data_IF_710844911771
#
_entry.id   IF_710844911771
#
_cell.length_a   1.000
_cell.length_b   1.000
_cell.length_c   1.000
_cell.angle_alpha   90.00
_cell.angle_beta   90.00
_cell.angle_gamma   90.00
#
_symmetry.space_group_name_H-M   'P 1'
#
loop_
_entity.id
_entity.type
_entity.pdbx_description
1 polymer ?
#
# COMPACT_ATOMS: atom_id res chain seq x y z
N UNK A 1 15.14 3.57 39.50
CA UNK A 1 14.74 3.26 37.92
C UNK A 1 13.87 1.81 38.33
N UNK A 2 12.21 2.02 37.58
CA UNK A 2 11.31 0.80 37.76
C UNK A 2 11.49 -0.05 36.38
N UNK A 3 12.12 -1.17 37.65
CA UNK A 3 11.85 -2.61 36.51
C UNK A 3 10.49 -2.69 36.13
N UNK A 4 10.52 -3.12 34.59
CA UNK A 4 9.17 -3.15 34.02
C UNK A 4 8.94 -4.73 34.85
N UNK A 5 7.39 -5.24 35.11
CA UNK A 5 7.06 -6.24 35.88
C UNK A 5 7.09 -7.66 34.82
N UNK A 6 7.06 -8.57 34.83
CA UNK A 6 7.31 -9.81 33.83
C UNK A 6 6.31 -9.72 33.08
N UNK A 7 4.85 -9.55 33.71
CA UNK A 7 3.83 -9.44 32.22
C UNK A 7 3.83 -8.49 31.30
N UNK A 8 4.00 -7.04 31.74
CA UNK A 8 4.58 -6.16 30.59
C UNK A 8 5.58 -6.36 29.97
N UNK A 9 6.37 -7.29 30.26
CA UNK A 9 7.74 -7.72 29.28
C UNK A 9 6.85 -8.93 28.00
N UNK A 10 6.20 -9.60 29.09
CA UNK A 10 5.28 -10.78 27.70
C UNK A 10 4.40 -10.13 26.80
N UNK A 11 3.58 -9.32 27.19
CA UNK A 11 3.02 -8.27 26.26
C UNK A 11 3.50 -7.50 25.31
N UNK A 12 4.47 -7.00 25.68
CA UNK A 12 5.72 -6.50 24.35
C UNK A 12 5.93 -7.21 23.58
N UNK A 13 6.42 -9.10 24.22
CA UNK A 13 7.16 -9.75 23.66
C UNK A 13 5.99 -10.27 22.54
N UNK A 14 4.46 -10.01 22.70
CA UNK A 14 3.46 -10.95 22.03
C UNK A 14 3.08 -9.66 21.16
N UNK A 15 3.08 -8.61 21.19
CA UNK A 15 2.73 -7.05 20.31
C UNK A 15 4.00 -7.75 19.53
N UNK A 16 4.85 -7.65 19.75
CA UNK A 16 6.52 -8.07 18.37
C UNK A 16 6.51 -9.19 17.62
N UNK A 17 5.67 -10.18 18.34
CA UNK A 17 5.23 -11.04 17.58
C UNK A 17 4.08 -11.34 16.69
N UNK A 18 3.28 -10.61 17.05
CA UNK A 18 2.31 -10.29 16.18
C UNK A 18 2.64 -9.26 15.27
N UNK A 19 3.41 -8.03 15.20
CA UNK A 19 4.04 -7.30 13.87
C UNK A 19 4.63 -7.91 12.67
N UNK A 20 5.04 -9.20 13.48
CA UNK A 20 6.10 -10.19 12.35
C UNK A 20 5.77 -11.42 11.71
N UNK A 21 3.88 -11.39 12.08
CA UNK A 21 3.38 -13.11 11.19
C UNK A 21 3.48 -12.33 9.93
N UNK A 22 4.06 -12.75 9.23
CA UNK A 22 3.66 -12.86 7.56
C UNK A 22 2.64 -13.40 7.37
N UNK A 23 1.85 -12.66 7.20
CA UNK A 23 0.27 -13.50 6.53
C UNK A 23 0.72 -13.95 5.08
N UNK A 24 0.27 -15.14 4.93
CA UNK A 24 0.79 -15.94 3.92
C UNK A 24 -0.34 -17.15 3.96
N UNK A 25 -1.79 -16.89 2.99
CA UNK A 25 -2.69 -17.51 3.09
C UNK A 25 -2.73 -17.60 1.23
N UNK A 26 -3.05 -19.35 0.82
CA UNK A 26 -3.33 -19.74 -0.34
C UNK A 26 -4.99 -19.23 -0.60
N UNK A 27 -5.25 -18.16 -1.07
CA UNK A 27 -6.72 -17.87 -1.95
C UNK A 27 -6.82 -18.58 -2.98
N UNK A 28 -8.19 -19.24 -3.40
CA UNK A 28 -8.78 -20.03 -4.38
C UNK A 28 -8.43 -19.32 -5.25
N UNK A 29 -8.28 -20.05 -6.40
CA UNK A 29 -8.25 -19.44 -7.62
C UNK A 29 -9.56 -19.05 -8.22
N UNK A 30 -9.94 -17.94 -8.29
CA UNK A 30 -11.22 -17.04 -8.61
C UNK A 30 -12.13 -17.94 -9.57
N UNK A 31 -11.29 -18.42 -10.87
CA UNK A 31 -11.29 -19.26 -12.51
C UNK A 31 -11.35 -20.42 -12.22
N UNK A 32 -11.33 -21.31 -11.35
CA UNK A 32 -10.82 -22.71 -11.17
C UNK A 32 -12.10 -23.43 -10.72
N UNK A 33 -13.00 -23.78 -11.89
CA UNK A 33 -14.21 -24.38 -11.77
C UNK A 33 -14.35 -25.81 -11.33
N UNK A 34 -13.67 -26.69 -10.77
CA UNK A 34 -12.98 -27.67 -10.22
C UNK A 34 -13.08 -27.43 -8.65
N UNK A 35 -13.21 -26.51 -8.03
CA UNK A 35 -13.42 -26.02 -6.55
C UNK A 35 -14.94 -25.80 -6.02
N UNK A 36 -15.68 -26.67 -5.67
CA UNK A 36 -17.07 -26.63 -5.28
C UNK A 36 -17.23 -24.97 -4.33
N UNK A 37 -18.46 -24.60 -4.86
CA UNK A 37 -18.85 -23.06 -3.84
C UNK A 37 -18.36 -23.30 -2.86
N UNK A 38 -19.63 -24.24 -1.52
CA UNK A 38 -19.23 -24.13 -0.63
C UNK A 38 -17.58 -24.37 0.24
N UNK A 39 -16.88 -25.52 -0.57
CA UNK A 39 -15.27 -24.85 -0.29
C UNK A 39 -14.72 -23.57 -0.69
N UNK A 40 -14.76 -23.38 -1.60
CA UNK A 40 -14.29 -21.65 -2.17
C UNK A 40 -14.69 -21.02 -0.81
N UNK A 41 -16.25 -21.00 -0.75
CA UNK A 41 -16.27 -19.58 0.53
C UNK A 41 -15.58 -20.01 2.03
N UNK A 42 -15.37 -21.38 2.78
CA UNK A 42 -15.05 -21.80 3.88
C UNK A 42 -14.09 -21.29 3.31
N UNK A 43 -12.88 -21.49 2.53
CA UNK A 43 -11.40 -20.86 2.35
C UNK A 43 -11.22 -19.50 2.90
N UNK A 44 -12.10 -18.68 1.67
CA UNK A 44 -12.36 -17.03 1.74
C UNK A 44 -12.59 -16.58 3.58
N UNK A 45 -13.65 -17.12 3.66
CA UNK A 45 -14.18 -16.83 5.34
C UNK A 45 -13.31 -17.24 6.17
N UNK A 46 -12.41 -18.34 6.13
CA UNK A 46 -10.80 -18.03 7.21
C UNK A 46 -9.85 -17.42 7.12
N UNK A 47 -9.62 -17.08 5.68
CA UNK A 47 -8.79 -16.02 5.43
C UNK A 47 -8.83 -14.58 5.97
N UNK A 48 -10.75 -14.41 5.28
CA UNK A 48 -11.35 -13.15 6.50
C UNK A 48 -11.54 -13.13 7.94
N UNK A 49 -11.17 -13.99 8.60
CA UNK A 49 -11.52 -14.09 9.87
C UNK A 49 -10.11 -13.39 10.46
N UNK A 50 -8.70 -14.16 9.88
CA UNK A 50 -7.83 -13.80 10.34
C UNK A 50 -7.37 -12.58 10.24
N UNK A 51 -8.17 -11.67 9.02
CA UNK A 51 -7.44 -10.51 8.63
C UNK A 51 -8.19 -9.38 9.67
N UNK A 52 -9.21 -9.83 10.86
CA UNK A 52 -9.93 -8.96 11.42
C UNK A 52 -8.78 -7.73 12.48
N UNK A 53 -7.24 -7.90 12.40
CA UNK A 53 -6.13 -6.84 12.96
C UNK A 53 -7.12 -5.50 11.94
N UNK A 54 -6.51 -4.26 13.04
CA UNK A 54 -6.43 -3.29 12.30
C UNK A 54 -5.08 -2.56 11.79
N UNK A 55 -4.03 -3.22 10.71
CA UNK A 55 -2.88 -3.00 10.48
C UNK A 55 -2.82 -2.88 8.71
N UNK A 56 -2.12 -2.24 8.32
CA UNK A 56 -1.66 -2.64 6.88
C UNK A 56 -2.00 -3.38 5.90
N UNK A 57 -1.45 -4.39 6.99
CA UNK A 57 -0.92 -5.61 6.10
C UNK A 57 -1.89 -6.41 5.92
N UNK A 58 -2.93 -7.01 6.86
CA UNK A 58 -4.64 -7.15 7.18
C UNK A 58 -5.52 -6.23 6.20
N UNK A 59 -5.51 -4.83 6.03
CA UNK A 59 -5.84 -4.32 4.85
C UNK A 59 -5.41 -4.48 3.14
N UNK A 60 -4.59 -4.87 3.50
CA UNK A 60 -3.68 -5.17 2.08
C UNK A 60 -4.70 -6.47 1.73
N UNK A 61 -4.46 -7.52 2.49
CA UNK A 61 -5.28 -8.80 3.05
C UNK A 61 -6.41 -9.11 2.22
N UNK A 62 -7.14 -8.20 3.31
CA UNK A 62 -8.55 -7.81 3.13
C UNK A 62 -8.92 -7.33 1.59
N UNK A 63 -7.97 -6.40 1.07
CA UNK A 63 -8.08 -6.27 -0.81
C UNK A 63 -8.19 -7.41 -1.69
N UNK A 64 -7.57 -8.07 -1.15
CA UNK A 64 -6.82 -9.32 -1.86
C UNK A 64 -7.88 -10.32 -2.24
N UNK A 65 -8.80 -11.01 -0.66
CA UNK A 65 -9.79 -11.53 -0.60
C UNK A 65 -10.99 -10.76 -1.10
N UNK A 66 -11.32 -9.36 -1.36
CA UNK A 66 -12.26 -8.95 -1.93
C UNK A 66 -12.07 -9.36 -3.51
N UNK A 67 -11.35 -8.86 -4.22
CA UNK A 67 -10.67 -9.46 -5.68
C UNK A 67 -10.90 -10.46 -5.81
N UNK A 68 -10.62 -11.28 -5.23
CA UNK A 68 -11.12 -12.98 -5.72
C UNK A 68 -12.24 -13.09 -5.34
N UNK A 69 -13.03 -12.82 -4.30
CA UNK A 69 -14.29 -12.88 -4.24
C UNK A 69 -15.41 -12.23 -5.75
N UNK A 70 -14.82 -11.13 -5.86
CA UNK A 70 -15.21 -10.08 -7.00
C UNK A 70 -14.88 -11.01 -8.30
N UNK A 71 -13.37 -11.27 -8.32
CA UNK A 71 -13.41 -12.14 -9.91
C UNK A 71 -14.60 -13.07 -9.69
N UNK A 72 -14.35 -14.22 -8.69
CA UNK A 72 -15.28 -15.49 -8.80
C UNK A 72 -16.76 -15.04 -9.70
N UNK A 73 -17.15 -14.12 -8.67
CA UNK A 73 -18.86 -13.94 -9.25
C UNK A 73 -18.56 -13.38 -10.54
N UNK A 74 -17.73 -12.41 -11.27
CA UNK A 74 -17.96 -12.29 -12.88
C UNK A 74 -17.32 -13.17 -13.44
N UNK A 75 -17.14 -14.23 -13.49
CA UNK A 75 -16.72 -15.69 -13.76
C UNK A 75 -17.87 -16.75 -13.93
N UNK A 76 -18.74 -17.02 -12.81
CA UNK A 76 -20.18 -17.42 -12.54
C UNK A 76 -21.23 -16.83 -13.08
N UNK A 77 -21.03 -15.68 -14.38
CA UNK A 77 -21.69 -15.13 -15.01
C UNK A 77 -22.82 -13.77 -14.63
N UNK A 78 -22.16 -13.57 -13.29
CA UNK A 78 -22.59 -12.21 -12.86
C UNK A 78 -21.93 -11.33 -13.53
N UNK A 79 -22.44 -11.10 -14.52
CA UNK A 79 -21.86 -9.67 -15.09
C UNK A 79 -22.58 -8.70 -14.01
N UNK A 80 -23.38 -8.33 -13.22
CA UNK A 80 -24.11 -7.41 -12.77
C UNK A 80 -23.67 -7.27 -11.40
N UNK A 81 -22.92 -8.18 -10.85
CA UNK A 81 -21.90 -7.68 -9.98
C UNK A 81 -22.89 -7.94 -8.58
N UNK A 82 -24.26 -8.50 -8.83
CA UNK A 82 -24.94 -8.55 -7.30
C UNK A 82 -24.84 -9.89 -6.29
N UNK A 83 -23.92 -11.09 -7.02
CA UNK A 83 -23.32 -11.62 -5.78
C UNK A 83 -22.49 -11.17 -4.70
N UNK A 84 -21.61 -10.30 -5.82
CA UNK A 84 -20.80 -9.69 -5.24
C UNK A 84 -21.36 -8.57 -4.20
N UNK A 85 -22.32 -7.61 -4.43
CA UNK A 85 -22.44 -7.19 -3.42
C UNK A 85 -23.46 -7.78 -2.45
N UNK A 86 -24.02 -8.66 -2.39
CA UNK A 86 -24.71 -9.42 -1.52
C UNK A 86 -23.80 -9.55 -0.51
N UNK A 87 -22.63 -10.55 -0.83
CA UNK A 87 -21.58 -11.03 -0.04
C UNK A 87 -20.79 -9.50 0.65
N UNK A 88 -20.81 -8.18 0.24
CA UNK A 88 -20.11 -7.40 0.90
C UNK A 88 -21.19 -6.83 1.73
N UNK A 89 -22.26 -6.83 1.79
CA UNK A 89 -23.59 -6.51 2.60
C UNK A 89 -23.98 -7.68 3.99
N UNK A 90 -23.26 -8.75 3.55
CA UNK A 90 -23.55 -9.98 4.68
C UNK A 90 -22.01 -9.87 5.44
N UNK A 91 -21.32 -8.60 5.27
CA UNK A 91 -20.40 -7.86 6.16
C UNK A 91 -19.90 -6.92 6.02
N UNK A 92 -21.61 -5.97 6.54
CA UNK A 92 -21.54 -4.70 6.46
C UNK A 92 -20.60 -3.47 5.46
N UNK A 93 -19.77 -4.45 4.35
CA UNK A 93 -18.97 -3.34 3.62
C UNK A 93 -19.44 -2.52 2.92
N UNK A 94 -19.60 -1.13 2.66
CA UNK A 94 -19.49 -0.44 1.55
C UNK A 94 -19.04 -0.68 0.30
N UNK A 95 -19.58 -0.80 -0.92
CA UNK A 95 -19.04 -0.80 -2.55
C UNK A 95 -17.66 0.16 -2.30
N UNK A 96 -17.78 1.43 -1.62
CA UNK A 96 -16.78 2.17 -1.79
C UNK A 96 -15.36 2.21 -1.06
N UNK A 97 -15.81 1.06 -0.20
CA UNK A 97 -14.80 0.30 1.08
C UNK A 97 -14.22 -0.28 0.64
N UNK A 98 -14.88 -1.48 -0.18
CA UNK A 98 -14.20 -2.66 -0.82
C UNK A 98 -13.49 -2.42 -2.23
N UNK A 99 -13.88 -1.23 -3.12
CA UNK A 99 -13.25 -1.13 -3.73
C UNK A 99 -12.05 -0.36 -3.41
N UNK A 100 -11.41 0.81 -2.44
CA UNK A 100 -10.65 1.32 -1.89
C UNK A 100 -9.30 0.02 -0.96
N UNK A 101 -10.05 -1.01 -0.74
CA UNK A 101 -9.04 -1.93 -0.17
C UNK A 101 -8.36 -2.87 -1.49
N UNK A 102 -9.25 -2.98 -2.37
CA UNK A 102 -8.97 -3.54 -3.84
C UNK A 102 -7.54 -2.94 -4.85
N UNK A 103 -8.07 -1.45 -4.67
CA UNK A 103 -6.83 -0.67 -4.69
C UNK A 103 -5.71 -0.60 -3.87
N UNK A 104 -5.91 -0.69 -2.81
CA UNK A 104 -4.67 -0.85 -2.06
C UNK A 104 -4.14 -2.11 -2.19
N UNK A 105 -4.70 -3.34 -2.11
CA UNK A 105 -3.98 -4.59 -2.74
C UNK A 105 -3.35 -4.42 -3.92
N UNK A 106 -3.81 -4.21 -4.95
CA UNK A 106 -3.01 -3.70 -6.34
C UNK A 106 -1.99 -3.15 -5.84
N UNK A 107 -2.20 -1.78 -5.52
CA UNK A 107 -0.82 -0.90 -5.21
C UNK A 107 0.23 -1.79 -4.14
N UNK A 108 0.08 -2.74 -3.24
CA UNK A 108 0.68 -4.00 -2.22
C UNK A 108 1.62 -4.48 -3.59
N UNK A 109 1.17 -5.46 -4.32
CA UNK A 109 1.25 -6.19 -5.07
C UNK A 109 2.48 -5.80 -6.26
N UNK A 110 1.81 -4.57 -6.66
CA UNK A 110 2.48 -4.06 -8.09
C UNK A 110 4.41 -3.72 -6.73
N UNK A 111 3.81 -3.05 -5.65
CA UNK A 111 5.19 -2.92 -4.97
C UNK A 111 5.89 -4.06 -4.45
N UNK A 112 5.48 -4.94 -4.12
CA UNK A 112 5.91 -6.14 -3.78
C UNK A 112 6.76 -6.80 -4.78
N UNK A 113 5.64 -7.10 -6.15
CA UNK A 113 6.71 -8.08 -7.53
C UNK A 113 7.55 -7.38 -8.18
N UNK A 114 7.72 -5.84 -7.53
CA UNK A 114 9.15 -4.85 -8.26
C UNK A 114 10.11 -5.38 -7.27
N UNK A 115 10.08 -5.98 -6.34
CA UNK A 115 11.32 -5.95 -5.33
C UNK A 115 11.34 -4.63 -4.67
N UNK A 116 10.80 -3.46 -4.55
CA UNK A 116 10.77 -1.95 -4.29
C UNK A 116 10.48 -2.26 -2.85
N UNK A 117 9.64 -2.64 -2.41
CA UNK A 117 9.00 -2.65 -0.61
C UNK A 117 9.46 -4.24 -0.63
N UNK A 118 10.18 -4.41 1.02
CA UNK A 118 10.30 -5.23 1.91
C UNK A 118 8.89 -5.66 2.71
N UNK A 119 8.24 -6.96 2.77
CA UNK A 119 7.15 -7.44 3.50
C UNK A 119 6.94 -7.28 4.72
N UNK A 120 8.33 -7.45 5.03
CA UNK A 120 8.56 -6.91 6.93
C UNK A 120 8.18 -5.50 7.14
N UNK A 121 7.81 -4.53 6.47
CA UNK A 121 8.15 -3.53 6.30
C UNK A 121 6.98 -2.56 5.77
N UNK A 122 6.05 -3.03 5.45
CA UNK A 122 4.83 -2.83 4.93
C UNK A 122 3.98 -1.78 6.45
N UNK A 123 3.96 -2.10 7.60
CA UNK A 123 3.08 -2.13 8.68
C UNK A 123 4.10 -0.66 9.59
N UNK A 124 5.65 -0.23 8.42
CA UNK A 124 6.15 0.94 9.07
C UNK A 124 5.51 1.94 8.22
N UNK A 125 4.22 1.91 7.18
CA UNK A 125 3.50 2.75 5.88
C UNK A 125 2.11 3.06 6.85
N UNK A 126 1.74 4.26 7.05
CA UNK A 126 0.44 4.64 7.07
C UNK A 126 -0.32 4.69 5.86
N UNK A 127 -1.66 4.10 5.37
CA UNK A 127 -2.52 3.55 4.34
C UNK A 127 -2.12 4.82 3.58
N UNK A 128 -2.18 6.20 3.43
CA UNK A 128 -2.40 7.31 2.42
C UNK A 128 -0.93 7.23 1.98
N UNK A 129 0.25 6.94 3.02
CA UNK A 129 1.45 6.72 2.59
C UNK A 129 1.94 5.47 1.64
N UNK A 130 1.16 4.64 2.28
CA UNK A 130 1.54 3.24 1.12
C UNK A 130 0.79 3.68 -0.55
N UNK A 131 -0.53 4.13 -0.47
CA UNK A 131 -0.37 4.67 -1.85
C UNK A 131 -0.05 5.27 -2.56
N UNK A 132 0.18 6.43 -2.22
CA UNK A 132 1.13 7.42 -2.76
C UNK A 132 2.55 7.08 -3.16
N UNK A 133 3.06 6.27 -2.58
CA UNK A 133 4.55 5.65 -2.73
C UNK A 133 4.04 4.83 -4.09
N UNK A 134 3.10 3.99 -4.00
CA UNK A 134 2.81 3.22 -5.13
C UNK A 134 2.70 3.73 -6.68
N UNK A 135 2.34 5.25 -6.34
CA UNK A 135 1.64 6.11 -7.22
C UNK A 135 3.38 7.08 -8.46
N UNK A 136 4.06 6.55 -6.83
CA UNK A 136 5.50 8.17 -7.14
C UNK A 136 6.31 7.22 -8.23
N UNK A 137 7.22 8.25 -8.47
CA UNK A 137 8.50 7.31 -9.59
C UNK A 137 9.22 5.97 -8.62
N UNK A 138 9.75 4.72 -9.17
CA UNK A 138 10.75 3.96 -8.84
C UNK A 138 11.16 4.18 -7.52
N UNK A 139 12.40 5.20 -8.23
CA UNK A 139 13.22 6.25 -7.46
C UNK A 139 12.60 6.39 -5.79
N UNK A 140 12.07 6.89 -6.07
CA UNK A 140 10.80 7.53 -4.62
C UNK A 140 10.50 6.61 -4.16
N UNK A 141 10.23 5.16 -4.51
CA UNK A 141 9.80 4.20 -4.31
C UNK A 141 10.91 3.33 -3.33
N UNK A 142 12.17 3.58 -4.22
CA UNK A 142 12.84 3.18 -3.39
C UNK A 142 13.70 3.58 -2.22
N UNK A 143 13.78 4.84 -2.73
CA UNK A 143 13.90 5.72 -1.10
C UNK A 143 12.97 5.93 -0.24
N UNK A 144 11.75 5.49 -0.24
CA UNK A 144 11.27 5.54 0.52
C UNK A 144 10.99 4.14 1.49
N UNK A 145 11.10 3.11 1.04
CA UNK A 145 11.18 1.92 1.09
C UNK A 145 12.40 1.13 2.00
N UNK A 146 13.70 2.15 1.71
CA UNK A 146 14.95 2.27 2.64
C UNK A 146 14.45 2.88 4.26
N UNK A 147 13.79 3.51 3.64
CA UNK A 147 13.60 4.17 4.99
C UNK A 147 12.82 3.85 5.53
N UNK A 148 11.61 2.81 5.44
CA UNK A 148 10.95 2.07 6.02
C UNK A 148 11.66 0.74 6.35
N UNK A 149 12.64 0.20 5.43
CA UNK A 149 13.38 -0.67 5.85
C UNK A 149 14.10 -0.68 7.42
N UNK A 150 14.62 0.65 7.39
CA UNK A 150 15.87 1.30 8.54
C UNK A 150 14.98 1.78 9.83
N UNK A 151 13.23 1.44 9.86
CA UNK A 151 12.82 1.40 10.56
C UNK A 151 11.84 2.45 11.06
N UNK A 152 11.90 3.83 10.07
CA UNK A 152 11.44 5.44 9.99
C UNK A 152 9.66 4.74 9.55
N UNK A 153 8.80 4.95 10.20
CA UNK A 153 7.27 5.37 10.21
C UNK A 153 7.47 6.33 8.94
N UNK A 154 7.01 5.81 8.03
CA UNK A 154 6.19 6.47 6.71
C UNK A 154 4.86 7.06 6.42
N UNK A 155 5.04 8.32 6.82
CA UNK A 155 3.55 9.23 6.31
C UNK A 155 3.66 9.93 5.40
N UNK A 156 2.37 10.21 4.86
CA UNK A 156 2.07 10.80 3.72
C UNK A 156 2.85 11.96 3.51
N UNK A 157 2.96 12.67 4.68
CA UNK A 157 3.65 13.67 4.35
C UNK A 157 5.60 13.57 3.91
N UNK A 158 6.10 12.37 4.36
CA UNK A 158 7.59 12.02 4.26
C UNK A 158 7.51 11.58 2.81
N UNK A 159 6.68 10.76 2.07
CA UNK A 159 6.45 10.54 0.65
C UNK A 159 6.57 12.00 0.01
N UNK A 160 5.71 12.61 0.14
CA UNK A 160 5.95 13.91 -0.66
C UNK A 160 7.43 14.44 -0.59
N UNK A 161 7.85 14.36 0.54
CA UNK A 161 8.85 15.46 1.08
C UNK A 161 10.01 14.71 -0.17
N UNK A 162 10.08 13.10 0.06
CA UNK A 162 11.06 12.44 -1.12
C UNK A 162 10.53 12.81 -2.36
N UNK A 163 9.63 12.74 -2.49
CA UNK A 163 9.12 13.39 -4.06
C UNK A 163 9.41 14.44 -4.76
N UNK A 164 9.49 15.64 -3.69
CA UNK A 164 9.72 17.13 -3.51
C UNK A 164 11.24 17.03 -3.86
N UNK A 165 12.17 16.61 -3.37
CA UNK A 165 13.29 15.85 -2.94
C UNK A 165 14.50 15.74 -4.17
N UNK A 166 13.74 14.25 -4.96
CA UNK A 166 13.74 13.88 -6.05
C UNK A 166 13.71 14.65 -7.18
N UNK A 167 12.57 15.22 -7.26
CA UNK A 167 12.58 16.74 -8.59
C UNK A 167 13.42 17.37 -8.61
N UNK A 168 13.73 17.91 -7.65
CA UNK A 168 14.51 18.96 -7.12
C UNK A 168 15.63 18.71 -7.68
N UNK A 169 16.52 17.64 -7.61
CA UNK A 169 17.57 17.13 -7.76
C UNK A 169 18.04 16.71 -9.21
N UNK A 170 16.76 15.87 -9.49
CA UNK A 170 16.57 15.34 -11.11
C UNK A 170 15.92 15.92 -12.12
N UNK A 171 15.12 16.95 -12.17
CA UNK A 171 14.41 17.85 -12.89
C UNK A 171 15.36 18.47 -14.39
N UNK A 172 15.20 18.26 -15.29
CA UNK A 172 15.85 18.75 -16.46
C UNK A 172 15.38 20.24 -16.32
N UNK A 173 13.90 20.54 -16.02
CA UNK A 173 13.62 21.52 -16.22
C UNK A 173 14.15 23.07 -15.61
N UNK A 174 15.19 22.39 -14.46
CA UNK A 174 15.82 23.33 -13.84
C UNK A 174 16.97 23.70 -14.22
N UNK A 175 17.75 24.73 -14.05
CA UNK A 175 19.22 24.90 -14.20
C UNK A 175 19.89 24.00 -13.33
N UNK A 176 21.36 24.14 -13.79
CA UNK A 176 22.29 22.72 -13.13
C UNK A 176 22.26 23.78 -11.66
N UNK A 177 22.55 25.15 -11.61
CA UNK A 177 23.12 25.88 -10.88
C UNK A 177 21.94 25.85 -9.28
N UNK A 178 20.40 25.66 -10.06
CA UNK A 178 19.55 25.41 -9.05
C UNK A 178 19.18 23.73 -8.37
N UNK A 179 19.91 23.21 -9.62
CA UNK A 179 19.59 21.34 -8.69
C UNK A 179 21.09 21.41 -7.96
N UNK A 180 21.98 21.98 -8.20
CA UNK A 180 23.16 21.87 -6.93
C UNK A 180 22.64 22.47 -5.78
N UNK A 181 22.46 23.53 -5.80
CA UNK A 181 21.72 23.92 -4.23
C UNK A 181 20.69 23.47 -3.83
N UNK A 182 19.47 22.43 -4.43
CA UNK A 182 19.10 22.11 -3.87
C UNK A 182 19.37 20.66 -3.16
N UNK A 183 19.96 20.16 -4.16
CA UNK A 183 21.25 18.99 -3.41
C UNK A 183 22.29 19.08 -2.64
N UNK A 184 22.81 20.65 -2.42
CA UNK A 184 23.69 20.87 -0.63
C UNK A 184 22.90 21.27 0.02
N UNK A 185 21.21 21.16 0.35
CA UNK A 185 20.01 21.81 1.02
C UNK A 185 20.28 23.25 1.20
N UNK A 186 20.75 24.21 0.67
CA UNK A 186 20.55 25.67 0.50
C UNK A 186 19.55 26.31 -0.03
N UNK A 187 18.68 25.77 -1.20
CA UNK A 187 17.35 25.86 -1.63
C UNK A 187 16.16 24.80 -0.85
N UNK A 188 15.36 25.50 -0.56
CA UNK A 188 14.02 24.51 0.01
C UNK A 188 13.52 23.66 -1.22
N UNK A 189 13.43 22.30 -1.48
CA UNK A 189 12.82 21.81 -2.45
C UNK A 189 10.96 21.54 -2.80
N UNK A 190 10.78 21.65 -1.16
CA UNK A 190 9.47 21.94 -1.43
C UNK A 190 8.62 23.11 -2.13
N UNK A 191 9.53 23.81 -2.82
CA UNK A 191 8.94 24.95 -3.88
C UNK A 191 9.35 25.24 -5.10
N UNK A 192 10.10 23.77 -5.15
CA UNK A 192 11.03 23.51 -6.67
C UNK A 192 10.39 22.14 -7.44
N UNK A 193 9.22 21.53 -6.92
CA UNK A 193 8.30 19.88 -7.23
C UNK A 193 7.27 20.91 -8.22
N UNK A 194 6.24 22.02 -7.36
CA UNK A 194 5.17 22.85 -7.57
C UNK A 194 5.60 23.56 -9.02
N UNK A 195 7.02 24.43 -8.72
CA UNK A 195 7.66 25.04 -10.07
C UNK A 195 7.88 24.06 -11.36
N UNK A 196 8.36 23.18 -10.96
CA UNK A 196 8.57 21.95 -12.22
C UNK A 196 7.39 21.15 -13.25
N UNK A 197 6.09 21.29 -11.88
CA UNK A 197 4.96 20.87 -12.64
C UNK A 197 4.30 22.09 -13.76
N UNK A 198 4.75 23.04 -13.15
CA UNK A 198 3.73 23.74 -14.00
C UNK A 198 4.42 24.40 -15.20
N UNK A 199 6.04 24.67 -15.03
CA UNK A 199 6.89 24.21 -16.28
C UNK A 199 6.44 23.31 -17.67
N UNK A 200 6.55 22.09 -16.95
CA UNK A 200 6.28 21.02 -17.39
C UNK A 200 4.96 21.02 -18.43
N UNK A 201 3.84 21.56 -17.54
CA UNK A 201 2.54 22.13 -18.21
C UNK A 201 2.59 23.09 -19.30
N UNK A 202 3.78 24.32 -19.29
CA UNK A 202 3.88 24.98 -20.17
C UNK A 202 4.63 24.38 -21.51
N UNK A 203 5.90 23.54 -21.03
CA UNK A 203 6.36 22.90 -21.89
C UNK A 203 5.09 21.46 -22.71
N UNK A 204 4.42 21.51 -22.62
CA UNK A 204 3.41 20.38 -22.65
C UNK A 204 2.54 20.77 -23.27
N UNK A 205 1.98 22.31 -23.57
CA UNK A 205 1.23 23.57 -23.68
C UNK A 205 1.67 24.60 -24.80
N UNK A 206 2.79 24.28 -25.73
CA UNK A 206 2.64 24.84 -27.12
C UNK A 206 1.29 24.84 -27.74
N UNK A 207 0.55 25.43 -28.22
CA UNK A 207 -0.91 25.42 -29.09
C UNK A 207 -0.46 24.85 -30.23
#
# INVERSE_FOLDING_TARGET
MATPSLDQSLDQQLAILAEDLELDFQLPDPEDETVEPLEFNQRIDRAWEVCDRFDLQTEIWRGRILRVVRDRERYGGDTRGAGFLSWLKDRELTKSRAYNLIELANSADHLLEQGNLDPTSVNKFSKRAFIETAQSPPEVQVMVSDAAREGKRITRQQVKQVADEWIAVTSEMLPESIREKAANNSLPTRYLAPLVKEMEKIARGSP
#
